data_IF_060968717716
#
_entry.id   IF_060968717716
#
_cell.length_a   1.000
_cell.length_b   1.000
_cell.length_c   1.000
_cell.angle_alpha   90.00
_cell.angle_beta   90.00
_cell.angle_gamma   90.00
#
_symmetry.space_group_name_H-M   'P 1'
#
loop_
_entity.id
_entity.type
_entity.pdbx_description
1 polymer ?
#
# COMPACT_ATOMS: atom_id res chain seq x y z
N UNK A 1 12.39 3.50 -19.19
CA UNK A 1 11.39 2.59 -18.63
C UNK A 1 10.98 3.16 -17.62
N UNK A 2 9.71 3.96 -17.76
CA UNK A 2 9.32 4.55 -15.96
C UNK A 2 8.60 3.79 -15.00
N UNK A 3 9.24 4.01 -13.75
CA UNK A 3 8.96 3.33 -13.00
C UNK A 3 7.44 2.35 -12.84
N UNK A 4 6.89 3.19 -12.98
CA UNK A 4 5.11 2.24 -13.34
C UNK A 4 5.02 1.36 -13.89
N UNK A 5 5.95 0.83 -14.96
CA UNK A 5 5.62 0.16 -16.14
C UNK A 5 5.19 -1.22 -15.71
N UNK A 6 5.99 -1.48 -14.43
CA UNK A 6 6.05 -2.77 -14.23
C UNK A 6 4.39 -3.45 -13.25
N UNK A 7 4.17 -2.31 -12.93
CA UNK A 7 2.51 -2.26 -12.06
C UNK A 7 0.99 -1.68 -13.75
N UNK A 8 1.92 -1.59 -14.42
CA UNK A 8 0.81 -1.58 -15.26
C UNK A 8 0.02 -2.41 -16.74
N UNK A 9 -0.10 -3.35 -15.95
CA UNK A 9 -1.14 -4.55 -16.23
C UNK A 9 -2.30 -4.58 -16.39
N UNK A 10 -3.10 -3.44 -16.40
CA UNK A 10 -4.57 -3.15 -16.41
C UNK A 10 -4.56 -2.05 -16.99
N UNK A 11 -5.89 -2.64 -18.01
CA UNK A 11 -6.40 -2.54 -19.22
C UNK A 11 -6.50 -0.44 -18.52
N UNK A 12 -6.66 0.46 -19.51
CA UNK A 12 -7.37 1.82 -19.21
C UNK A 12 -8.98 1.94 -18.90
N UNK A 13 -9.74 2.05 -18.07
CA UNK A 13 -11.08 2.24 -17.75
C UNK A 13 -11.15 3.46 -17.18
N UNK A 14 -12.97 4.18 -18.13
CA UNK A 14 -13.00 5.22 -17.48
C UNK A 14 -13.57 5.26 -16.07
N UNK A 15 -13.67 4.12 -15.40
CA UNK A 15 -14.36 4.15 -14.19
C UNK A 15 -13.76 3.44 -13.48
N UNK A 16 -13.31 3.96 -12.19
CA UNK A 16 -12.32 3.83 -10.94
C UNK A 16 -12.68 2.21 -10.97
N UNK A 17 -12.51 1.54 -10.58
CA UNK A 17 -12.52 -0.05 -10.17
C UNK A 17 -13.00 -0.35 -8.75
N UNK A 18 -14.24 -0.73 -8.22
CA UNK A 18 -15.05 -1.28 -7.50
C UNK A 18 -13.74 -1.52 -6.29
N UNK A 19 -13.29 -1.79 -5.94
CA UNK A 19 -12.45 -1.94 -5.02
C UNK A 19 -11.36 -1.01 -4.93
N UNK A 20 -11.51 -0.07 -5.41
CA UNK A 20 -10.58 1.71 -5.23
C UNK A 20 -12.13 2.36 -4.37
N UNK A 21 -12.99 2.30 -4.94
CA UNK A 21 -13.93 3.20 -4.38
C UNK A 21 -14.27 2.98 -3.20
N UNK A 22 -14.21 1.78 -2.29
CA UNK A 22 -14.42 1.17 -1.19
C UNK A 22 -13.12 1.52 -0.49
N UNK A 23 -12.12 1.64 -0.71
CA UNK A 23 -10.91 1.66 -0.11
C UNK A 23 -10.74 2.82 1.13
N UNK A 24 -10.17 2.99 2.02
CA UNK A 24 -10.06 4.14 2.94
C UNK A 24 -9.06 5.00 1.98
N UNK A 25 -8.87 6.64 2.07
CA UNK A 25 -8.33 7.45 1.12
C UNK A 25 -6.70 7.30 1.38
N UNK A 26 -6.19 7.19 3.02
CA UNK A 26 -5.11 6.83 3.33
C UNK A 26 -4.25 5.33 2.62
N UNK A 27 -4.92 4.20 2.67
CA UNK A 27 -4.46 3.56 1.88
C UNK A 27 -4.64 3.15 0.23
N UNK A 28 -5.97 3.57 0.28
CA UNK A 28 -5.52 4.08 -1.62
C UNK A 28 -4.41 4.79 -2.37
N UNK A 29 -3.89 6.11 -1.16
CA UNK A 29 -2.54 7.07 -1.34
C UNK A 29 -1.44 6.11 -1.16
N UNK A 30 -1.65 5.35 -0.17
CA UNK A 30 -0.36 4.55 0.22
C UNK A 30 -0.08 3.63 -1.40
N UNK A 31 -1.32 2.82 -1.91
CA UNK A 31 -1.34 2.43 -3.10
C UNK A 31 -0.57 2.56 -4.52
N UNK A 32 -1.54 3.86 -4.61
CA UNK A 32 -1.24 5.09 -5.59
C UNK A 32 0.43 5.23 -5.29
N UNK A 33 0.88 5.73 -4.40
CA UNK A 33 2.23 5.70 -4.35
C UNK A 33 3.37 4.67 -4.53
N UNK A 34 3.12 3.79 -3.76
CA UNK A 34 3.79 2.76 -4.18
C UNK A 34 3.56 2.03 -5.57
N UNK A 35 2.06 2.24 -6.53
CA UNK A 35 2.58 1.84 -7.43
C UNK A 35 3.11 2.62 -8.69
N UNK A 36 2.99 4.00 -8.21
CA UNK A 36 4.19 5.04 -9.05
C UNK A 36 5.79 5.15 -8.62
N UNK A 37 6.16 4.77 -7.98
CA UNK A 37 7.38 4.39 -7.16
C UNK A 37 7.49 5.97 -6.83
N UNK A 38 6.32 6.54 -5.75
CA UNK A 38 6.13 7.78 -5.39
C UNK A 38 5.77 7.25 -3.62
N UNK A 39 6.39 6.36 -3.55
CA UNK A 39 6.40 6.18 -2.01
C UNK A 39 7.33 6.31 -1.06
N UNK A 40 7.40 7.02 0.55
CA UNK A 40 7.95 7.34 1.03
C UNK A 40 8.72 6.29 1.37
N UNK A 41 10.39 5.41 0.41
CA UNK A 41 11.40 4.63 0.16
C UNK A 41 12.49 5.19 0.26
N UNK A 42 13.53 4.38 0.53
CA UNK A 42 15.25 4.68 -0.01
C UNK A 42 14.99 5.76 -1.50
N UNK A 43 14.45 4.40 -2.26
CA UNK A 43 14.62 4.63 -3.77
C UNK A 43 13.80 6.51 -4.25
N UNK A 44 13.02 6.64 -3.23
CA UNK A 44 11.97 8.19 -3.73
C UNK A 44 13.29 8.50 -3.06
N UNK A 45 13.81 8.72 -2.01
CA UNK A 45 14.38 10.03 -1.01
C UNK A 45 15.93 9.98 -2.04
N UNK A 46 16.65 9.07 -2.64
CA UNK A 46 17.49 9.10 -3.43
C UNK A 46 17.45 9.59 -4.70
N UNK A 47 16.35 10.04 -5.18
CA UNK A 47 15.86 10.90 -6.40
C UNK A 47 15.71 12.12 -5.89
N UNK A 48 14.59 12.36 -4.97
CA UNK A 48 13.96 13.57 -4.65
C UNK A 48 13.97 14.31 -3.47
N UNK A 49 15.18 13.47 -2.47
CA UNK A 49 15.11 14.14 -1.17
C UNK A 49 16.54 13.69 -1.13
N UNK A 50 18.01 13.94 -1.39
CA UNK A 50 19.18 13.53 -0.93
C UNK A 50 19.65 13.43 0.20
N UNK A 51 19.15 14.47 1.20
CA UNK A 51 19.91 14.24 2.64
C UNK A 51 19.05 13.30 3.83
N UNK A 52 18.18 12.40 3.08
CA UNK A 52 17.20 11.55 3.87
C UNK A 52 18.13 10.62 3.83
N UNK A 53 18.04 9.67 4.71
CA UNK A 53 18.17 8.30 4.66
C UNK A 53 17.75 7.48 3.84
N UNK A 54 18.44 6.98 3.43
CA UNK A 54 17.92 5.38 2.09
C UNK A 54 18.25 4.45 2.72
N UNK A 55 18.54 3.65 3.90
CA UNK A 55 18.22 2.75 4.71
C UNK A 55 16.68 1.97 4.90
N UNK A 56 16.68 1.24 4.92
CA UNK A 56 15.60 0.44 6.02
C UNK A 56 15.96 0.44 7.15
N UNK A 57 14.94 0.52 8.36
CA UNK A 57 15.29 0.46 9.63
C UNK A 57 15.23 -1.55 9.78
N UNK A 58 14.78 -2.13 9.30
CA UNK A 58 15.59 -3.43 8.75
C UNK A 58 17.03 -3.63 9.15
N UNK A 59 17.77 -2.86 8.86
CA UNK A 59 18.97 -2.78 8.04
C UNK A 59 19.35 -2.99 7.17
N UNK A 60 18.58 -3.00 6.36
CA UNK A 60 18.98 -2.79 4.57
C UNK A 60 19.96 -1.37 4.24
N UNK A 61 21.19 -1.34 3.95
CA UNK A 61 21.45 -0.37 3.54
C UNK A 61 20.81 0.76 2.42
N UNK A 62 19.72 -0.38 1.63
CA UNK A 62 19.48 0.80 0.39
C UNK A 62 17.84 0.03 0.18
N UNK A 63 16.53 0.55 0.64
CA UNK A 63 15.63 0.50 0.66
C UNK A 63 14.42 0.61 -0.17
N UNK A 64 14.10 -0.41 -1.02
CA UNK A 64 13.38 -0.56 -2.64
C UNK A 64 11.96 -0.81 -2.16
N UNK A 65 11.37 -0.15 -3.05
CA UNK A 65 9.58 -1.20 -2.83
C UNK A 65 9.93 -2.53 -2.82
N UNK A 66 10.41 -2.86 -3.81
CA UNK A 66 10.65 -4.67 -3.91
C UNK A 66 11.34 -4.80 -2.73
N UNK A 67 12.19 -4.60 -1.75
CA UNK A 67 12.83 -5.10 -0.65
C UNK A 67 11.70 -5.00 0.29
N UNK A 68 10.58 -3.60 0.60
CA UNK A 68 9.74 -4.14 1.63
C UNK A 68 8.68 -4.99 0.92
N UNK A 69 8.55 -5.02 -0.61
CA UNK A 69 7.70 -6.26 -0.42
C UNK A 69 7.74 -7.57 -0.11
N UNK A 70 9.21 -8.06 -0.67
CA UNK A 70 9.53 -9.50 -0.92
C UNK A 70 10.79 -9.73 0.42
N UNK A 71 11.30 -8.92 0.88
CA UNK A 71 12.15 -9.06 1.97
C UNK A 71 12.58 -8.69 3.25
N UNK A 72 11.70 -7.25 3.26
CA UNK A 72 11.86 -6.58 5.07
C UNK A 72 11.03 -7.17 6.02
N UNK A 73 12.14 -7.83 6.89
CA UNK A 73 12.20 -8.47 7.90
C UNK A 73 10.72 -7.87 8.88
N UNK A 74 10.81 -6.58 8.88
CA UNK A 74 9.20 -5.63 9.72
C UNK A 74 8.24 -6.05 9.05
N UNK A 75 8.09 -6.65 8.08
CA UNK A 75 6.97 -6.82 7.24
C UNK A 75 6.72 -8.38 7.03
N UNK A 76 7.33 -9.37 7.59
CA UNK A 76 6.93 -10.39 7.38
C UNK A 76 5.53 -10.97 8.21
N UNK A 77 5.43 -10.49 8.78
CA UNK A 77 4.33 -11.16 9.90
C UNK A 77 3.05 -10.63 8.64
N UNK A 78 2.78 -9.97 7.65
CA UNK A 78 1.83 -9.31 7.11
C UNK A 78 2.09 -9.81 5.65
N UNK A 79 3.02 -11.04 5.25
CA UNK A 79 3.47 -11.36 4.00
C UNK A 79 2.38 -12.16 3.84
N UNK A 80 1.88 -13.55 4.40
CA UNK A 80 1.24 -14.21 4.17
C UNK A 80 -0.05 -13.84 3.56
N UNK A 81 -0.32 -12.25 3.54
CA UNK A 81 -1.70 -11.73 3.20
C UNK A 81 -1.24 -11.56 1.53
N UNK A 82 0.24 -11.47 0.98
CA UNK A 82 0.65 -11.03 0.04
C UNK A 82 1.02 -12.33 -1.28
N UNK A 83 0.93 -12.86 -0.13
CA UNK A 83 1.32 -14.80 -0.48
C UNK A 83 -0.12 -15.58 -1.22
N UNK A 84 -1.04 -14.75 -0.78
CA UNK A 84 -2.66 -15.28 -1.05
C UNK A 84 -2.84 -15.05 -2.22
N UNK A 85 -1.89 -13.50 -3.28
CA UNK A 85 -2.01 -12.96 -4.93
C UNK A 85 -0.95 -14.07 -5.08
N UNK A 86 0.13 -13.86 -5.08
CA UNK A 86 1.46 -14.65 -5.25
C UNK A 86 1.90 -15.42 -4.97
N UNK A 87 2.96 -16.84 -4.77
CA UNK A 87 3.74 -17.51 -4.06
C UNK A 87 4.84 -16.90 -4.10
N UNK A 88 5.39 -16.47 -5.27
CA UNK A 88 6.48 -15.85 -5.57
C UNK A 88 6.68 -14.19 -5.42
N UNK A 89 5.58 -13.65 -4.47
CA UNK A 89 5.62 -12.07 -4.83
C UNK A 89 6.15 -11.37 -5.72
N UNK A 90 5.96 -11.74 -6.87
CA UNK A 90 6.26 -11.09 -8.07
C UNK A 90 5.39 -9.64 -8.40
N UNK A 91 5.64 -8.49 -8.19
CA UNK A 91 5.68 -7.18 -8.26
C UNK A 91 4.47 -6.62 -9.66
N UNK A 92 4.97 -7.26 -11.18
CA UNK A 92 4.08 -7.34 -11.24
C UNK A 92 2.00 -7.90 -11.27
N UNK A 93 2.76 -9.23 -11.08
CA UNK A 93 1.50 -9.56 -10.29
C UNK A 93 0.69 -8.81 -9.04
N UNK A 94 1.90 -8.53 -8.33
CA UNK A 94 1.34 -8.02 -6.92
C UNK A 94 0.22 -6.47 -7.59
N UNK A 95 1.20 -5.91 -8.26
CA UNK A 95 0.74 -4.01 -8.18
C UNK A 95 0.11 -4.45 -9.52
N UNK A 96 0.18 -4.87 -10.64
CA UNK A 96 -0.76 -5.36 -11.66
C UNK A 96 -1.82 -5.82 -11.78
N UNK A 97 -3.06 -6.60 -11.04
CA UNK A 97 -3.69 -7.57 -11.05
C UNK A 97 -4.84 -7.05 -10.14
N UNK A 98 -5.74 -7.42 -10.73
CA UNK A 98 -7.50 -6.93 -9.45
C UNK A 98 -6.59 -8.00 -8.14
N UNK A 99 -6.42 -8.79 -8.00
CA UNK A 99 -6.33 -10.52 -7.13
C UNK A 99 -5.06 -8.97 -5.91
N UNK A 100 -4.47 -8.64 -6.82
CA UNK A 100 -3.04 -8.11 -6.38
C UNK A 100 -3.00 -7.56 -5.70
N UNK A 101 -3.90 -6.44 -6.12
CA UNK A 101 -4.15 -5.20 -5.71
C UNK A 101 -5.08 -5.41 -4.58
N UNK A 102 -5.97 -6.26 -4.14
CA UNK A 102 -7.13 -6.24 -3.61
C UNK A 102 -5.89 -6.97 -2.12
N UNK A 103 -5.33 -7.62 -2.27
CA UNK A 103 -4.50 -8.42 -1.61
C UNK A 103 -3.27 -7.29 -0.82
N UNK A 104 -2.90 -6.25 -2.01
CA UNK A 104 -2.20 -5.41 -1.24
C UNK A 104 -2.80 -4.22 -0.59
N UNK A 105 -3.84 -3.79 -1.09
CA UNK A 105 -4.96 -3.42 0.05
C UNK A 105 -4.53 -3.40 1.33
N UNK A 106 -5.14 -5.08 1.50
CA UNK A 106 -5.06 -5.62 2.92
C UNK A 106 -3.89 -5.72 3.47
N UNK A 107 -2.86 -5.85 2.92
CA UNK A 107 -1.38 -5.46 3.58
C UNK A 107 -1.45 -4.12 3.65
N UNK A 108 -1.65 -3.38 2.43
CA UNK A 108 -1.54 -2.01 3.59
C UNK A 108 -2.36 -1.40 4.67
N UNK A 109 -3.44 -1.98 4.53
CA UNK A 109 -4.57 -1.71 5.92
C UNK A 109 -3.69 -2.14 7.28
N UNK A 110 -2.93 -3.31 7.09
CA UNK A 110 -2.65 -3.88 8.83
C UNK A 110 -1.31 -4.00 8.64
N UNK A 111 -0.45 -3.05 7.74
CA UNK A 111 0.62 -2.87 7.89
C UNK A 111 1.28 -1.04 8.13
N UNK A 112 1.95 -0.65 8.24
CA UNK A 112 2.35 0.60 8.47
C UNK A 112 3.71 0.75 7.24
N UNK A 113 3.60 -0.15 6.34
CA UNK A 113 4.36 -0.24 5.16
C UNK A 113 4.01 1.22 4.15
N UNK A 114 5.14 2.25 3.64
CA UNK A 114 5.00 2.74 2.67
C UNK A 114 4.69 4.40 3.35
N UNK A 115 4.66 4.62 4.77
CA UNK A 115 3.96 5.41 5.65
C UNK A 115 5.02 6.70 5.78
N UNK A 116 5.51 7.94 5.79
CA UNK A 116 6.09 8.74 5.98
C UNK A 116 7.06 8.99 7.23
N UNK A 117 6.39 8.60 8.59
CA UNK A 117 6.84 7.78 9.89
C UNK A 117 7.41 6.37 9.90
N UNK A 118 6.46 5.64 9.38
CA UNK A 118 6.74 3.92 9.79
C UNK A 118 6.09 3.86 10.41
N UNK A 119 5.09 4.50 11.83
CA UNK A 119 4.21 4.28 12.58
C UNK A 119 2.80 4.32 11.70
N UNK A 120 1.98 3.51 12.51
CA UNK A 120 0.63 4.08 12.29
C UNK A 120 -0.24 5.43 12.45
N UNK A 121 -0.64 6.21 11.41
CA UNK A 121 -0.96 7.40 11.53
C UNK A 121 -2.27 7.23 12.54
N UNK A 122 -2.16 7.09 13.81
CA UNK A 122 -3.07 7.37 14.91
C UNK A 122 -3.12 9.02 14.92
N UNK A 123 -4.41 9.22 14.17
CA UNK A 123 -4.66 10.67 14.39
C UNK A 123 -4.53 11.33 15.21
N UNK A 124 -3.54 12.50 15.38
CA UNK A 124 -3.24 13.61 16.12
C UNK A 124 -3.87 14.41 15.34
N UNK A 125 -5.33 14.41 15.57
CA UNK A 125 -6.35 15.73 15.36
C UNK A 125 -6.26 16.76 16.51
N UNK A 126 -5.97 17.23 15.58
CA UNK A 126 -6.15 19.26 16.14
C UNK A 126 -7.77 19.51 15.22
N UNK A 127 -8.42 19.46 16.32
CA UNK A 127 -9.60 19.52 15.10
C UNK A 127 -9.04 21.13 14.36
N UNK A 128 -9.25 21.06 13.11
CA UNK A 128 -9.72 21.86 11.81
C UNK A 128 -11.46 21.00 11.68
N UNK A 129 -12.00 21.91 11.36
CA UNK A 129 -13.56 21.92 11.63
C UNK A 129 -14.39 21.06 10.00
N UNK A 130 -13.61 20.40 9.35
CA UNK A 130 -13.85 19.60 8.18
C UNK A 130 -14.09 18.37 8.42
N UNK A 131 -13.79 18.14 9.47
CA UNK A 131 -13.53 16.24 9.78
C UNK A 131 -14.44 15.84 10.87
N UNK A 132 -16.14 16.20 10.66
CA UNK A 132 -17.35 15.17 10.99
C UNK A 132 -17.97 14.67 9.73
N UNK A 133 -16.80 13.49 9.57
CA UNK A 133 -17.47 12.00 8.49
C UNK A 133 -16.32 10.97 8.67
N UNK A 134 -15.87 10.29 9.97
CA UNK A 134 -14.76 9.25 9.95
C UNK A 134 -14.97 8.57 11.25
N UNK A 135 -16.15 8.72 11.86
CA UNK A 135 -16.33 7.44 13.18
C UNK A 135 -16.36 6.00 12.80
N UNK A 136 -15.90 5.78 11.51
CA UNK A 136 -16.48 4.22 10.93
C UNK A 136 -15.19 3.41 10.85
N UNK A 137 -13.78 4.03 10.91
CA UNK A 137 -12.38 3.57 10.98
C UNK A 137 -12.11 1.97 11.01
N UNK A 138 -13.12 1.57 12.33
CA UNK A 138 -12.73 0.53 12.94
C UNK A 138 -13.52 -0.26 12.23
N UNK A 139 -15.12 0.15 12.00
CA UNK A 139 -15.91 -0.85 11.00
C UNK A 139 -15.75 -1.18 9.82
N UNK A 140 -14.67 -0.55 8.90
CA UNK A 140 -14.57 -0.88 7.76
C UNK A 140 -14.42 -2.11 7.38
N UNK A 141 -13.21 -2.82 8.15
CA UNK A 141 -13.30 -4.32 8.07
C UNK A 141 -14.27 -5.11 8.23
N UNK A 142 -14.72 -5.13 9.43
CA UNK A 142 -15.93 -5.86 9.66
C UNK A 142 -17.38 -5.66 8.49
N UNK A 143 -17.07 -4.83 8.04
CA UNK A 143 -18.47 -4.33 6.62
C UNK A 143 -17.76 -5.29 5.48
N UNK A 144 -16.53 -4.94 5.39
CA UNK A 144 -16.08 -5.53 4.17
C UNK A 144 -16.05 -7.75 4.40
N UNK A 145 -15.86 -7.73 5.51
CA UNK A 145 -16.30 -9.16 5.73
C UNK A 145 -17.33 -10.03 5.54
N UNK A 146 -18.25 -8.92 6.15
CA UNK A 146 -19.46 -9.19 6.65
C UNK A 146 -20.37 -8.85 4.95
N UNK A 147 -19.89 -8.12 4.34
CA UNK A 147 -20.69 -7.81 2.83
C UNK A 147 -20.63 -8.60 2.01
N UNK A 148 -19.79 -10.12 2.12
CA UNK A 148 -19.82 -11.17 1.71
C UNK A 148 -19.31 -11.01 -0.07
N UNK A 149 -19.23 -9.40 -0.57
CA UNK A 149 -18.93 -9.14 -2.02
C UNK A 149 -17.30 -9.84 -2.43
N UNK A 150 -17.03 -10.95 -2.15
CA UNK A 150 -15.58 -12.24 -2.30
C UNK A 150 -15.97 -13.26 -3.60
N UNK A 151 -17.16 -13.44 -3.85
CA UNK A 151 -17.64 -14.64 -4.89
C UNK A 151 -18.11 -13.75 -5.94
N UNK A 152 -17.34 -13.75 -7.19
CA UNK A 152 -17.20 -13.58 -8.59
C UNK A 152 -15.50 -13.29 -9.35
#
# INVERSE_FOLDING_TARGET
MGGFAIANNLPPRWKPSEHITHTPREVFRRLTQCRTKHAFVGEYYAKFIPDKSIGCRCGKRFQTQEHIIKECQDFEEYRDILRKADKQLELGIILGTKKGLETMVKFLGKSDAFTKSGRPQTQDMDPTEDNKENDEEGSWWERMERTGRWRE
#
